data_IF_901769542857
#
_entry.id   IF_901769542857
#
_cell.length_a   1.000
_cell.length_b   1.000
_cell.length_c   1.000
_cell.angle_alpha   90.00
_cell.angle_beta   90.00
_cell.angle_gamma   90.00
#
_symmetry.space_group_name_H-M   'P 1'
#
loop_
_entity.id
_entity.type
_entity.pdbx_description
1 polymer ?
#
# COMPACT_ATOMS: atom_id res chain seq x y z
N UNK A 1 38.26 54.04 -13.97
CA UNK A 1 37.66 52.59 -13.61
C UNK A 1 37.24 52.32 -12.18
N UNK A 2 36.11 52.74 -11.89
CA UNK A 2 35.74 53.08 -9.94
C UNK A 2 34.88 51.99 -10.07
N UNK A 3 35.28 50.84 -9.23
CA UNK A 3 34.32 49.88 -8.25
C UNK A 3 33.94 49.94 -6.86
N UNK A 4 32.00 49.84 -7.31
CA UNK A 4 31.22 50.24 -6.10
C UNK A 4 30.94 48.95 -5.40
N UNK A 5 31.42 49.10 -3.97
CA UNK A 5 31.24 48.07 -3.17
C UNK A 5 29.83 48.24 -2.14
N UNK A 6 29.41 47.08 -2.49
CA UNK A 6 27.60 47.03 -1.67
C UNK A 6 28.03 45.90 -1.07
N UNK A 7 27.53 46.62 0.16
CA UNK A 7 27.31 45.77 1.42
C UNK A 7 25.85 45.45 1.15
N UNK A 8 25.81 44.18 1.98
CA UNK A 8 24.23 43.10 2.30
C UNK A 8 23.66 43.77 3.81
N UNK A 9 22.78 44.82 3.76
CA UNK A 9 22.20 44.83 4.73
C UNK A 9 21.58 43.74 5.69
N UNK A 10 21.98 43.22 6.90
CA UNK A 10 21.45 42.18 7.75
C UNK A 10 20.83 42.93 8.76
N UNK A 11 19.38 42.36 8.19
CA UNK A 11 17.98 42.28 8.92
C UNK A 11 18.01 41.49 9.86
N UNK A 12 18.45 42.17 11.20
CA UNK A 12 17.96 41.01 12.40
C UNK A 12 16.70 40.73 12.66
N UNK A 13 16.41 39.35 12.74
CA UNK A 13 14.70 39.52 12.71
C UNK A 13 14.72 39.18 14.17
N UNK A 14 14.21 39.53 15.25
CA UNK A 14 13.90 39.02 16.16
C UNK A 14 13.17 37.74 16.19
N UNK A 15 13.77 36.34 16.61
CA UNK A 15 13.20 35.08 16.93
C UNK A 15 12.53 35.39 18.51
N UNK A 16 10.86 35.68 18.53
CA UNK A 16 10.48 35.33 19.79
C UNK A 16 11.02 33.91 20.56
N UNK A 17 10.95 33.71 21.40
CA UNK A 17 11.16 32.30 22.29
C UNK A 17 9.82 31.49 22.13
N UNK A 18 10.05 30.27 21.32
CA UNK A 18 9.08 29.25 20.74
C UNK A 18 8.58 28.69 22.46
N UNK A 19 8.23 28.80 23.31
CA UNK A 19 7.41 28.11 24.38
C UNK A 19 7.66 26.38 24.41
N UNK A 20 8.18 25.46 24.08
CA UNK A 20 7.97 24.80 24.22
C UNK A 20 6.62 23.57 25.04
N UNK A 21 5.66 23.92 24.64
CA UNK A 21 4.64 23.34 25.26
C UNK A 21 4.68 21.96 25.60
N UNK A 22 4.51 21.39 26.57
CA UNK A 22 4.06 19.76 27.21
C UNK A 22 3.65 18.86 25.87
N UNK A 23 4.53 17.73 26.20
CA UNK A 23 4.27 16.66 25.05
C UNK A 23 2.29 16.13 25.62
N UNK A 24 2.03 16.47 24.29
CA UNK A 24 0.65 16.17 23.94
C UNK A 24 0.54 15.04 23.94
N UNK A 25 -0.29 14.06 25.30
CA UNK A 25 -1.06 12.80 25.09
C UNK A 25 -1.50 12.56 23.92
N UNK A 26 -0.81 12.03 22.86
CA UNK A 26 -2.07 11.75 21.58
C UNK A 26 -3.29 10.53 22.38
N UNK A 27 -4.07 11.36 23.20
CA UNK A 27 -5.35 10.34 22.96
C UNK A 27 -5.58 9.70 22.16
N UNK A 28 -5.85 8.51 22.41
CA UNK A 28 -6.24 7.35 21.32
C UNK A 28 -7.65 7.98 20.96
N UNK A 29 -8.10 9.01 20.10
CA UNK A 29 -9.47 9.14 20.20
C UNK A 29 -10.26 8.11 19.48
N UNK A 30 -11.30 7.80 19.99
CA UNK A 30 -11.90 6.66 19.41
C UNK A 30 -12.72 7.14 18.09
N UNK A 31 -12.07 6.31 17.06
CA UNK A 31 -12.64 6.25 15.93
C UNK A 31 -13.92 6.60 16.11
N UNK A 32 -14.45 7.54 15.08
CA UNK A 32 -16.24 7.40 15.13
C UNK A 32 -16.79 6.10 14.58
N UNK A 33 -18.30 5.85 15.07
CA UNK A 33 -18.66 4.57 14.95
C UNK A 33 -18.57 4.44 13.47
N UNK A 34 -18.04 3.47 12.54
CA UNK A 34 -18.36 2.73 11.18
C UNK A 34 -19.04 3.89 10.09
N UNK A 35 -19.53 4.45 9.39
CA UNK A 35 -19.93 5.26 8.55
C UNK A 35 -21.04 4.27 7.91
N UNK A 36 -22.14 3.46 8.49
CA UNK A 36 -22.98 2.77 7.49
C UNK A 36 -23.38 3.80 6.19
N UNK A 37 -22.19 3.23 4.97
CA UNK A 37 -21.64 3.83 3.98
C UNK A 37 -22.93 2.56 3.09
N UNK A 38 -23.39 3.56 2.09
CA UNK A 38 -24.57 2.71 0.89
C UNK A 38 -23.90 1.68 0.55
N UNK A 39 -24.22 0.35 0.22
CA UNK A 39 -24.10 -0.74 -0.25
C UNK A 39 -23.55 -0.05 -1.95
N UNK A 40 -22.57 -0.51 -2.23
CA UNK A 40 -22.71 0.16 -3.95
C UNK A 40 -23.47 -1.06 -4.24
N UNK A 41 -24.58 -1.04 -5.30
CA UNK A 41 -25.18 -1.87 -6.12
C UNK A 41 -24.26 -2.80 -6.69
N UNK A 42 -24.15 -4.05 -6.22
CA UNK A 42 -23.03 -4.91 -7.06
C UNK A 42 -24.50 -5.72 -8.00
N UNK A 43 -23.69 -5.71 -9.45
CA UNK A 43 -24.27 -6.58 -10.32
C UNK A 43 -24.85 -7.32 -10.21
N UNK A 44 -26.04 -8.21 -10.62
CA UNK A 44 -26.90 -9.34 -10.03
C UNK A 44 -25.59 -10.41 -10.67
N UNK A 45 -24.93 -10.48 -11.76
CA UNK A 45 -24.13 -11.37 -12.42
C UNK A 45 -23.36 -11.58 -11.60
N UNK A 46 -22.49 -10.49 -10.80
CA UNK A 46 -20.95 -11.03 -10.33
C UNK A 46 -20.81 -11.95 -9.37
N UNK A 47 -20.05 -12.97 -9.43
CA UNK A 47 -20.02 -13.63 -8.44
C UNK A 47 -18.74 -13.04 -7.40
N UNK A 48 -18.89 -12.36 -6.61
CA UNK A 48 -17.23 -12.23 -5.67
C UNK A 48 -17.11 -13.64 -4.61
N UNK A 49 -15.60 -13.43 -4.70
CA UNK A 49 -14.83 -14.53 -3.49
C UNK A 49 -15.22 -13.87 -2.09
N UNK A 50 -15.21 -14.72 -1.31
CA UNK A 50 -15.92 -14.92 0.16
C UNK A 50 -14.73 -14.17 1.07
N UNK A 51 -14.87 -13.19 1.45
CA UNK A 51 -14.05 -12.34 2.37
C UNK A 51 -13.52 -13.12 3.38
N UNK A 52 -14.50 -13.86 4.56
CA UNK A 52 -13.43 -14.83 5.23
C UNK A 52 -12.51 -15.67 4.85
N UNK A 53 -12.44 -15.68 3.84
CA UNK A 53 -11.41 -16.50 3.23
C UNK A 53 -9.75 -16.02 3.61
N UNK A 54 -9.91 -14.82 3.58
CA UNK A 54 -8.64 -13.58 4.29
C UNK A 54 -8.51 -13.79 2.95
N UNK A 55 -8.50 -14.12 1.75
CA UNK A 55 -8.18 -13.34 0.51
C UNK A 55 -8.56 -12.46 -0.35
N UNK A 56 -7.96 -11.34 -0.63
CA UNK A 56 -7.95 -10.14 -0.54
C UNK A 56 -7.01 -9.55 -0.96
N UNK A 57 -7.10 -8.26 -1.65
CA UNK A 57 -6.32 -7.11 -2.31
C UNK A 57 -6.49 -5.81 -2.66
N UNK A 58 -5.39 -5.24 -3.03
CA UNK A 58 -6.04 -3.60 -2.31
C UNK A 58 -6.06 -3.13 -4.51
N UNK A 59 -7.58 -3.02 -4.30
CA UNK A 59 -8.23 -2.18 -5.52
C UNK A 59 -6.68 -1.41 -6.49
N UNK A 60 -6.35 -0.28 -5.52
CA UNK A 60 -5.55 0.36 -6.71
C UNK A 60 -4.23 -0.32 -7.17
N UNK A 61 -3.96 -1.15 -6.57
CA UNK A 61 -2.65 -2.16 -6.78
C UNK A 61 -2.92 -2.75 -7.93
N UNK A 62 -4.34 -3.36 -8.23
CA UNK A 62 -4.57 -4.58 -9.33
C UNK A 62 -4.92 -3.48 -10.37
N UNK A 63 -5.61 -2.55 -10.20
CA UNK A 63 -6.15 -2.03 -11.19
C UNK A 63 -5.50 -1.32 -12.82
N UNK A 64 -4.21 -0.56 -12.89
CA UNK A 64 -3.56 -0.23 -13.93
C UNK A 64 -2.96 -1.56 -14.60
N UNK A 65 -2.44 -2.54 -13.47
CA UNK A 65 -2.55 -3.72 -14.65
C UNK A 65 -3.34 -4.45 -15.51
N UNK A 66 -5.06 -4.49 -15.26
CA UNK A 66 -5.75 -4.57 -16.07
C UNK A 66 -5.59 -4.18 -17.71
N UNK A 67 -5.20 -2.74 -17.70
CA UNK A 67 -4.94 -1.94 -18.67
C UNK A 67 -4.70 -2.47 -20.27
N UNK A 68 -5.42 -2.19 -21.29
CA UNK A 68 -4.75 -2.82 -22.63
C UNK A 68 -3.19 -2.41 -23.64
N UNK A 69 -2.46 -1.37 -22.97
CA UNK A 69 -1.28 -0.91 -22.98
C UNK A 69 -0.34 -2.10 -23.15
N UNK A 70 0.22 -2.01 -21.76
CA UNK A 70 1.14 -2.58 -21.01
C UNK A 70 0.85 -3.70 -19.78
N UNK A 71 -0.78 -4.15 -19.27
CA UNK A 71 -0.99 -4.59 -18.71
C UNK A 71 -1.54 -6.16 -18.88
N UNK A 72 -2.61 -7.12 -18.41
CA UNK A 72 -2.97 -8.40 -18.56
C UNK A 72 -3.86 -8.55 -20.11
N UNK A 73 -4.89 -7.36 -19.98
CA UNK A 73 -5.36 -7.11 -21.41
C UNK A 73 -5.12 -6.54 -22.52
N UNK A 74 -3.62 -6.24 -22.59
CA UNK A 74 -2.60 -6.11 -23.90
C UNK A 74 -1.97 -7.33 -24.24
N UNK A 75 -2.38 -8.81 -23.20
CA UNK A 75 -1.87 -10.11 -24.00
C UNK A 75 -3.00 -10.40 -24.55
N UNK A 76 -3.88 -10.04 -23.87
CA UNK A 76 -5.74 -10.65 -25.04
C UNK A 76 -5.54 -10.04 -26.83
N UNK A 77 -4.79 -11.34 -27.45
CA UNK A 77 -5.08 -11.07 -28.77
C UNK A 77 -5.81 -12.25 -29.04
N UNK A 78 -7.01 -11.97 -29.93
CA UNK A 78 -7.54 -12.95 -30.66
C UNK A 78 -6.38 -14.06 -31.60
N UNK A 79 -5.14 -13.23 -32.03
CA UNK A 79 -4.63 -13.78 -33.03
C UNK A 79 -3.60 -14.78 -32.16
N UNK A 80 -3.55 -15.02 -30.56
CA UNK A 80 -2.24 -15.91 -30.11
C UNK A 80 -3.49 -17.06 -29.67
N UNK A 81 -5.03 -17.40 -29.84
CA UNK A 81 -5.30 -18.70 -30.18
C UNK A 81 -5.46 -19.86 -28.91
N UNK A 82 -5.65 -19.04 -27.53
CA UNK A 82 -5.91 -19.97 -26.42
C UNK A 82 -7.37 -19.61 -25.97
N UNK A 83 -8.00 -20.14 -25.96
CA UNK A 83 -9.18 -20.56 -25.02
C UNK A 83 -9.19 -19.85 -23.49
N UNK A 84 -8.11 -20.09 -22.85
CA UNK A 84 -7.95 -19.82 -21.48
C UNK A 84 -5.91 -18.99 -21.56
N UNK A 85 -6.30 -17.74 -21.06
CA UNK A 85 -4.99 -16.98 -20.33
C UNK A 85 -4.63 -16.77 -19.17
N UNK A 86 -4.31 -17.39 -18.37
CA UNK A 86 -3.80 -17.09 -17.17
C UNK A 86 -2.56 -16.44 -16.36
N UNK A 87 -2.37 -15.45 -16.12
CA UNK A 87 -0.98 -15.10 -15.28
C UNK A 87 -1.38 -14.61 -14.09
N UNK A 88 0.08 -14.88 -13.28
CA UNK A 88 -0.15 -14.29 -12.00
C UNK A 88 0.66 -13.12 -11.95
N UNK A 89 0.30 -12.06 -11.04
CA UNK A 89 0.89 -10.84 -10.70
C UNK A 89 1.22 -10.90 -8.98
N UNK A 90 2.44 -9.91 -8.86
CA UNK A 90 2.63 -9.97 -7.25
C UNK A 90 3.08 -11.24 -6.68
N UNK A 91 3.73 -12.00 -7.48
CA UNK A 91 4.33 -13.20 -6.86
C UNK A 91 4.83 -13.15 -5.64
N UNK A 92 4.69 -13.93 -4.80
CA UNK A 92 5.30 -13.64 -3.21
C UNK A 92 5.07 -12.56 -2.09
N UNK A 93 3.89 -11.89 -2.68
CA UNK A 93 3.36 -10.41 -1.98
C UNK A 93 2.06 -11.04 -1.59
N UNK A 94 1.58 -10.00 -0.32
CA UNK A 94 -0.01 -10.16 -0.08
C UNK A 94 -0.69 -9.72 -1.04
N UNK A 95 -0.20 -9.00 -2.02
CA UNK A 95 -1.32 -8.55 -3.37
C UNK A 95 -1.12 -9.86 -4.64
N UNK A 96 -0.75 -11.12 -4.04
CA UNK A 96 -0.81 -11.99 -5.10
C UNK A 96 -2.00 -12.22 -5.72
N UNK A 97 -2.36 -12.03 -6.65
CA UNK A 97 -3.07 -12.37 -8.01
C UNK A 97 -2.94 -13.64 -8.97
N UNK A 98 -4.09 -14.28 -9.29
CA UNK A 98 -4.10 -14.68 -10.33
C UNK A 98 -5.77 -13.73 -10.88
N UNK A 99 -4.91 -13.69 -12.60
CA UNK A 99 -6.02 -13.23 -13.17
C UNK A 99 -6.28 -13.88 -14.60
N UNK A 100 -7.69 -14.23 -14.75
CA UNK A 100 -7.82 -15.33 -16.16
C UNK A 100 -8.85 -14.83 -16.85
N UNK A 101 -8.61 -15.10 -18.14
CA UNK A 101 -9.93 -15.19 -18.97
C UNK A 101 -9.88 -16.86 -19.52
N UNK A 102 -11.03 -17.55 -18.92
CA UNK A 102 -11.59 -18.64 -20.28
C UNK A 102 -12.49 -18.74 -20.66
N UNK A 103 -12.74 -19.36 -21.66
CA UNK A 103 -13.96 -20.18 -22.66
C UNK A 103 -13.88 -21.62 -22.10
N UNK A 104 -15.14 -22.34 -22.35
CA UNK A 104 -14.91 -23.94 -22.70
C UNK A 104 -15.12 -24.27 -24.28
N UNK A 105 -15.71 -23.75 -24.67
CA UNK A 105 -16.06 -23.47 -26.23
C UNK A 105 -14.97 -22.28 -27.07
N UNK A 106 -13.87 -23.50 -27.80
CA UNK A 106 -12.90 -22.63 -28.78
C UNK A 106 -13.27 -22.11 -29.87
N UNK A 107 -14.66 -21.92 -30.28
CA UNK A 107 -15.30 -21.99 -31.77
C UNK A 107 -15.67 -20.09 -31.90
N UNK A 108 -15.84 -19.38 -31.00
CA UNK A 108 -16.56 -17.63 -31.21
C UNK A 108 -15.15 -16.69 -30.52
N UNK A 109 -15.42 -15.66 -31.34
CA UNK A 109 -14.72 -14.65 -31.65
C UNK A 109 -13.82 -14.25 -30.50
N UNK A 110 -13.06 -13.89 -29.72
CA UNK A 110 -12.10 -13.61 -29.09
C UNK A 110 -12.61 -12.07 -28.29
N UNK A 111 -12.71 -11.88 -27.44
CA UNK A 111 -13.28 -10.53 -27.12
C UNK A 111 -11.98 -9.27 -27.32
N UNK A 112 -12.13 -7.99 -27.55
CA UNK A 112 -11.15 -6.89 -27.19
C UNK A 112 -10.25 -7.25 -26.51
N UNK A 113 -9.29 -6.55 -26.51
CA UNK A 113 -8.79 -5.90 -25.07
C UNK A 113 -9.37 -5.10 -24.31
N UNK A 114 -10.44 -3.76 -24.85
CA UNK A 114 -11.42 -2.99 -24.43
C UNK A 114 -12.12 -3.69 -23.64
N UNK A 115 -12.93 -5.10 -24.35
CA UNK A 115 -13.75 -5.48 -23.61
C UNK A 115 -12.71 -6.59 -22.00
N UNK A 116 -12.28 -7.19 -22.58
CA UNK A 116 -11.12 -7.45 -21.44
C UNK A 116 -11.30 -6.22 -20.11
N UNK A 117 -10.57 -5.29 -20.47
CA UNK A 117 -10.06 -4.47 -19.66
C UNK A 117 -11.42 -4.06 -18.75
N UNK A 118 -12.44 -4.00 -19.69
CA UNK A 118 -13.51 -3.07 -18.79
C UNK A 118 -14.89 -4.70 -18.13
N UNK A 119 -14.78 -5.70 -18.22
CA UNK A 119 -15.03 -6.29 -17.72
C UNK A 119 -14.02 -7.12 -16.34
N UNK A 120 -12.98 -6.82 -16.86
CA UNK A 120 -12.34 -7.23 -14.80
C UNK A 120 -12.35 -6.02 -14.20
N UNK A 121 -12.50 -4.79 -14.58
CA UNK A 121 -12.77 -4.01 -13.74
C UNK A 121 -13.96 -3.47 -12.98
N UNK A 122 -14.97 -3.83 -13.80
CA UNK A 122 -16.44 -4.27 -13.15
C UNK A 122 -16.41 -5.09 -12.22
N UNK A 123 -15.65 -6.42 -12.07
CA UNK A 123 -15.06 -7.39 -11.10
C UNK A 123 -14.53 -6.28 -9.81
N UNK A 124 -13.76 -5.38 -10.11
CA UNK A 124 -13.08 -4.71 -9.40
C UNK A 124 -13.92 -3.83 -8.42
N UNK A 125 -15.21 -3.17 -9.31
CA UNK A 125 -16.11 -2.36 -9.14
C UNK A 125 -17.04 -3.12 -8.06
N UNK A 126 -17.61 -4.12 -8.70
CA UNK A 126 -18.69 -4.88 -8.14
C UNK A 126 -18.06 -5.84 -6.99
N UNK A 127 -16.75 -6.09 -6.52
CA UNK A 127 -16.48 -7.06 -5.42
C UNK A 127 -15.51 -6.03 -4.44
N UNK A 128 -15.87 -4.60 -4.71
CA UNK A 128 -14.95 -4.19 -3.57
C UNK A 128 -15.76 -4.22 -2.35
N UNK A 129 -14.90 -4.10 -1.08
CA UNK A 129 -15.53 -3.82 -0.07
C UNK A 129 -15.95 -2.18 0.44
N UNK A 130 -16.66 -2.18 1.34
CA UNK A 130 -16.84 -0.58 1.85
C UNK A 130 -15.56 -0.49 2.90
N UNK A 131 -14.13 -0.95 2.65
CA UNK A 131 -13.04 -0.24 3.34
C UNK A 131 -12.33 1.04 3.38
N UNK A 132 -12.12 1.84 3.66
CA UNK A 132 -11.11 2.71 3.37
C UNK A 132 -10.31 2.56 2.55
N UNK A 133 -9.49 1.34 2.64
CA UNK A 133 -8.08 0.95 2.16
C UNK A 133 -8.63 0.68 0.93
N UNK A 134 -9.65 0.45 0.35
CA UNK A 134 -10.22 -0.01 -0.87
C UNK A 134 -10.40 -1.53 -0.83
N UNK A 135 -9.98 -2.24 -0.30
CA UNK A 135 -10.07 -3.53 -0.22
C UNK A 135 -11.24 -4.30 -1.40
N UNK A 136 -10.69 -5.47 -2.12
CA UNK A 136 -10.95 -5.79 -3.38
C UNK A 136 -11.03 -7.74 -2.70
N UNK A 137 -12.46 -8.31 -2.97
CA UNK A 137 -12.22 -9.65 -2.66
C UNK A 137 -11.84 -10.49 -4.07
N UNK A 138 -12.06 -9.89 -5.33
CA UNK A 138 -11.69 -10.38 -6.34
C UNK A 138 -13.15 -11.22 -6.40
N UNK A 139 -13.67 -11.92 -7.61
CA UNK A 139 -14.21 -12.48 -8.41
C UNK A 139 -14.28 -12.94 -9.55
N UNK A 140 -15.41 -13.92 -10.55
CA UNK A 140 -15.85 -13.95 -11.73
C UNK A 140 -16.43 -13.63 -11.76
N UNK A 141 -16.85 -13.47 -13.45
CA UNK A 141 -18.04 -13.19 -14.04
C UNK A 141 -18.51 -12.99 -15.76
N UNK A 142 -19.38 -14.15 -15.68
CA UNK A 142 -19.28 -14.59 -17.44
C UNK A 142 -20.55 -13.91 -18.07
N UNK A 143 -19.33 -13.29 -19.42
CA UNK A 143 -20.16 -12.73 -20.21
C UNK A 143 -19.90 -13.36 -21.59
N UNK A 144 -20.63 -13.26 -22.03
CA UNK A 144 -21.40 -13.68 -23.44
C UNK A 144 -20.38 -15.33 -23.80
N UNK A 145 -20.50 -15.77 -22.29
CA UNK A 145 -19.58 -17.06 -22.56
C UNK A 145 -18.61 -17.31 -21.90
N UNK A 146 -17.99 -15.91 -22.15
CA UNK A 146 -16.56 -16.03 -21.45
C UNK A 146 -16.45 -15.74 -20.19
N UNK A 147 -15.17 -16.64 -19.38
CA UNK A 147 -15.42 -16.20 -17.87
C UNK A 147 -14.18 -15.50 -17.26
N UNK A 148 -14.64 -14.58 -17.20
CA UNK A 148 -13.10 -13.52 -16.36
C UNK A 148 -13.72 -14.07 -14.96
N UNK A 149 -12.14 -13.49 -14.24
CA UNK A 149 -11.47 -13.86 -12.92
C UNK A 149 -10.70 -13.16 -12.30
N UNK A 150 -10.20 -12.86 -11.14
CA UNK A 150 -9.52 -12.18 -10.54
C UNK A 150 -9.66 -12.51 -8.79
N UNK A 151 -8.35 -13.42 -8.60
CA UNK A 151 -8.60 -14.19 -7.36
C UNK A 151 -7.24 -13.71 -7.01
N UNK A 152 -7.48 -13.45 -5.63
CA UNK A 152 -5.99 -13.23 -4.40
C UNK A 152 -5.84 -14.51 -4.40
N UNK A 153 -4.63 -15.21 -3.72
CA UNK A 153 -3.83 -16.45 -3.70
C UNK A 153 -3.30 -16.46 -2.13
N UNK A 154 -2.77 -15.14 -2.08
CA UNK A 154 -2.41 -14.66 -0.36
C UNK A 154 -3.40 -14.71 0.80
N UNK A 155 -3.12 -15.43 1.54
CA UNK A 155 -4.03 -15.22 3.18
C UNK A 155 -3.38 -14.25 3.18
N UNK A 156 -4.28 -13.40 3.99
CA UNK A 156 -3.84 -12.41 4.77
C UNK A 156 -4.17 -12.15 6.30
N UNK A 157 -4.40 -11.37 6.99
CA UNK A 157 -5.24 -10.60 7.81
C UNK A 157 -6.98 -10.86 8.33
N UNK A 158 -7.22 -10.60 9.00
CA UNK A 158 -8.92 -10.01 9.26
C UNK A 158 -8.70 -8.69 8.21
N UNK A 159 -9.56 -8.02 7.17
CA UNK A 159 -9.78 -7.08 6.95
C UNK A 159 -9.65 -5.75 8.04
N UNK A 160 -8.63 -4.95 8.04
CA UNK A 160 -8.59 -4.31 8.57
C UNK A 160 -8.84 -2.76 8.14
N UNK A 161 -9.92 -1.76 8.81
CA UNK A 161 -10.13 -0.32 8.05
C UNK A 161 -8.85 0.82 8.02
N UNK A 162 -8.16 0.28 8.92
CA UNK A 162 -6.36 0.98 8.95
C UNK A 162 -5.43 0.34 8.57
N UNK A 163 -4.52 0.64 7.84
CA UNK A 163 -3.36 -0.02 7.67
C UNK A 163 -2.55 0.22 9.03
N UNK A 164 -1.23 -1.11 9.68
CA UNK A 164 -0.53 -0.96 10.82
C UNK A 164 0.72 -0.86 11.10
N UNK A 165 1.23 0.24 11.64
CA UNK A 165 2.37 0.02 11.69
C UNK A 165 2.98 -0.32 12.87
N UNK A 166 4.18 -0.82 13.62
CA UNK A 166 4.77 -0.91 14.68
C UNK A 166 6.38 -0.98 14.31
N UNK A 167 6.87 -0.51 15.51
CA UNK A 167 8.56 -0.08 15.58
C UNK A 167 8.63 -0.77 16.81
N UNK A 168 9.96 -1.26 16.96
CA UNK A 168 10.51 -1.91 17.85
C UNK A 168 12.08 -1.54 17.96
N UNK A 169 12.87 -0.83 18.52
CA UNK A 169 14.25 -0.51 18.85
C UNK A 169 15.12 -2.11 19.20
N UNK A 170 16.19 -2.20 18.35
CA UNK A 170 16.95 -3.40 18.71
C UNK A 170 18.78 -2.80 18.56
N UNK A 171 18.93 -1.98 19.68
CA UNK A 171 20.28 -1.27 19.77
C UNK A 171 20.24 0.16 18.78
N UNK A 172 21.08 0.15 17.84
CA UNK A 172 20.68 0.97 16.72
C UNK A 172 20.31 0.99 15.83
N UNK A 173 19.11 -0.17 15.49
CA UNK A 173 18.53 -1.11 14.21
C UNK A 173 17.12 -0.91 15.32
N UNK A 174 15.94 -0.52 14.30
CA UNK A 174 14.51 -0.10 14.28
C UNK A 174 13.98 -1.10 13.42
N UNK A 175 13.45 -2.44 14.27
CA UNK A 175 12.72 -3.83 13.12
C UNK A 175 11.29 -2.97 13.59
N UNK A 176 10.84 -2.65 12.08
CA UNK A 176 9.47 -2.15 11.64
C UNK A 176 8.72 -3.43 11.28
N UNK A 177 7.50 -3.35 11.52
CA UNK A 177 6.41 -4.33 10.66
C UNK A 177 5.18 -3.61 10.56
N UNK A 178 4.27 -4.20 9.36
CA UNK A 178 3.24 -3.95 9.45
C UNK A 178 1.88 -4.70 8.33
N UNK A 179 1.09 -4.27 8.75
CA UNK A 179 -0.04 -4.25 8.03
C UNK A 179 -1.11 -3.79 7.15
N UNK A 180 -1.68 -4.32 6.11
CA UNK A 180 -2.98 -3.34 5.68
C UNK A 180 -2.61 -2.30 4.65
N UNK A 181 -1.33 -2.15 4.36
CA UNK A 181 -0.42 -1.99 3.02
C UNK A 181 -0.40 -2.88 2.11
N UNK A 182 -0.18 -2.74 1.12
CA UNK A 182 1.40 -3.49 0.46
C UNK A 182 0.98 -3.26 -1.41
N UNK A 183 1.37 -2.52 -2.45
CA UNK A 183 1.36 -2.88 -3.58
C UNK A 183 2.77 -3.55 -3.14
N UNK A 184 3.19 -4.17 -4.54
CA UNK A 184 3.95 -4.89 -4.69
C UNK A 184 5.13 -4.48 -4.68
N UNK A 185 5.41 -3.19 -4.97
CA UNK A 185 6.45 -2.22 -4.81
C UNK A 185 6.69 -1.24 -3.66
N UNK A 186 5.59 -1.84 -2.56
CA UNK A 186 5.94 -0.80 -1.73
C UNK A 186 7.00 -0.98 -0.46
N UNK A 187 8.25 -1.67 -1.28
CA UNK A 187 9.44 -1.23 -0.21
C UNK A 187 9.83 -0.08 -0.82
N UNK A 188 9.78 -0.25 -2.73
CA UNK A 188 10.85 0.82 -3.11
C UNK A 188 9.84 2.00 -3.48
N UNK A 189 8.60 1.99 -3.15
CA UNK A 189 7.54 3.37 -2.86
C UNK A 189 7.71 3.83 -1.79
N UNK A 190 8.06 3.25 -0.59
CA UNK A 190 8.69 3.79 0.54
C UNK A 190 10.06 4.17 0.73
N UNK A 191 11.18 3.31 0.03
CA UNK A 191 12.41 4.27 -0.41
C UNK A 191 12.25 5.71 -1.14
N UNK A 192 11.44 5.28 -2.46
CA UNK A 192 11.53 6.58 -3.36
C UNK A 192 11.16 7.88 -2.60
N UNK A 193 9.82 7.78 -1.53
CA UNK A 193 9.27 8.59 -0.55
C UNK A 193 10.20 9.24 0.64
N UNK A 194 10.88 8.35 1.04
CA UNK A 194 12.29 8.45 1.58
C UNK A 194 13.11 9.09 0.68
N UNK A 195 13.58 9.54 -0.02
CA UNK A 195 14.41 10.40 -1.61
C UNK A 195 13.87 11.75 -1.20
N UNK A 196 12.41 11.48 -2.12
CA UNK A 196 11.15 12.51 -1.85
C UNK A 196 11.55 13.80 -0.76
N UNK A 197 11.84 13.16 0.38
CA UNK A 197 11.93 14.02 1.59
C UNK A 197 12.98 14.17 2.40
N UNK A 198 14.06 13.44 1.34
CA UNK A 198 15.28 13.85 2.14
C UNK A 198 16.13 13.02 3.13
N UNK A 199 15.19 11.61 3.49
CA UNK A 199 15.47 10.74 4.45
C UNK A 199 16.28 9.31 4.02
N UNK A 200 16.68 9.69 2.70
CA UNK A 200 17.46 8.42 1.93
C UNK A 200 18.82 8.27 2.52
N UNK A 201 19.46 9.72 2.42
CA UNK A 201 21.14 10.00 3.44
C UNK A 201 21.11 9.92 4.33
N UNK A 202 19.96 9.79 5.57
CA UNK A 202 19.69 9.78 6.87
C UNK A 202 19.45 8.26 7.26
N UNK A 203 18.89 7.63 6.54
CA UNK A 203 18.53 6.01 7.00
C UNK A 203 18.99 5.04 6.02
N UNK A 204 19.55 3.67 6.75
CA UNK A 204 20.42 2.67 6.28
C UNK A 204 18.85 1.81 6.13
N UNK A 205 18.80 1.13 5.21
CA UNK A 205 18.18 0.24 4.79
C UNK A 205 19.05 -1.34 5.11
N UNK A 206 18.64 -2.05 6.23
CA UNK A 206 19.82 -3.04 6.88
C UNK A 206 19.20 -4.08 5.77
N UNK A 207 18.10 -4.42 5.88
CA UNK A 207 17.21 -5.60 5.43
C UNK A 207 15.95 -5.21 4.38
N UNK A 208 16.11 -6.01 3.26
CA UNK A 208 14.98 -5.76 2.01
C UNK A 208 13.63 -6.19 2.79
N UNK A 209 12.56 -5.73 2.47
CA UNK A 209 11.22 -5.81 2.65
C UNK A 209 10.99 -7.10 2.54
N UNK A 210 10.51 -8.02 3.35
CA UNK A 210 9.74 -9.46 3.68
C UNK A 210 8.79 -9.49 4.04
N UNK A 211 7.99 -10.34 3.31
CA UNK A 211 6.36 -10.43 3.00
C UNK A 211 6.12 -11.51 3.52
N UNK A 212 5.60 -11.85 4.94
CA UNK A 212 5.22 -12.69 5.62
C UNK A 212 3.86 -13.09 6.53
N UNK A 213 2.65 -13.97 6.14
CA UNK A 213 1.50 -13.36 7.65
C UNK A 213 2.52 -14.15 8.42
N UNK A 214 2.82 -13.37 9.54
CA UNK A 214 3.21 -13.86 10.98
C UNK A 214 2.94 -13.34 11.99
N UNK A 215 2.40 -13.58 13.17
CA UNK A 215 1.71 -13.01 14.34
C UNK A 215 0.52 -12.14 14.25
N UNK A 216 0.91 -10.83 13.69
CA UNK A 216 -0.07 -9.78 13.04
C UNK A 216 0.43 -8.87 12.64
N UNK A 217 1.66 -8.76 11.28
CA UNK A 217 1.78 -8.56 10.10
C UNK A 217 1.89 -8.90 9.20
N UNK A 218 2.20 -8.48 8.33
CA UNK A 218 2.29 -9.37 6.56
C UNK A 218 3.80 -8.43 5.88
N UNK A 219 4.15 -7.61 6.45
CA UNK A 219 5.51 -7.64 6.19
C UNK A 219 6.57 -6.87 7.26
N UNK A 220 8.16 -6.68 7.13
CA UNK A 220 8.76 -6.27 8.00
C UNK A 220 9.96 -5.60 7.05
N UNK A 221 10.58 -5.12 7.76
CA UNK A 221 11.91 -4.06 7.50
C UNK A 221 12.60 -3.61 8.71
N UNK A 222 14.35 -3.64 8.85
CA UNK A 222 14.66 -3.10 9.61
C UNK A 222 15.91 -1.73 8.72
N UNK A 223 15.77 -1.04 9.85
CA UNK A 223 16.45 0.61 9.13
C UNK A 223 16.93 1.00 10.70
N UNK A 224 18.17 1.11 9.94
CA UNK A 224 19.13 1.82 11.05
C UNK A 224 19.27 3.68 10.73
N UNK A 225 20.17 4.39 11.60
CA UNK A 225 20.37 5.80 11.34
C UNK A 225 21.56 5.92 10.72
N UNK A 226 21.77 6.82 9.68
CA UNK A 226 22.99 6.19 8.86
C UNK A 226 23.58 8.07 8.91
N UNK A 227 24.51 8.08 8.99
CA UNK A 227 25.36 8.80 8.86
C UNK A 227 25.54 10.15 10.19
N UNK A 228 24.62 11.47 9.64
CA UNK A 228 23.96 12.56 10.76
C UNK A 228 22.62 11.75 11.27
N UNK A 229 21.65 11.21 10.74
CA UNK A 229 20.63 10.27 10.69
C UNK A 229 20.83 10.34 12.18
N UNK A 230 18.74 10.45 12.91
CA UNK A 230 18.65 9.85 14.10
C UNK A 230 17.54 9.19 14.40
N UNK A 231 17.47 8.96 15.59
CA UNK A 231 16.47 7.82 15.52
C UNK A 231 14.95 8.43 15.37
N UNK A 232 14.77 9.93 15.78
CA UNK A 232 13.52 10.65 15.51
C UNK A 232 13.30 10.76 13.84
N UNK A 233 14.83 10.90 13.00
CA UNK A 233 14.28 10.81 11.28
C UNK A 233 13.83 9.36 10.78
N UNK A 234 14.11 8.39 11.74
CA UNK A 234 13.28 7.30 11.20
C UNK A 234 11.64 7.08 11.79
N UNK A 235 11.80 7.62 12.88
CA UNK A 235 10.26 7.71 13.62
C UNK A 235 9.34 8.57 12.41
N UNK A 236 10.01 9.62 11.71
CA UNK A 236 9.53 10.33 11.21
C UNK A 236 9.53 9.82 9.65
N UNK A 237 10.30 9.33 9.32
CA UNK A 237 9.64 8.11 7.93
C UNK A 237 9.01 7.50 8.11
N UNK A 238 8.60 6.83 8.98
CA UNK A 238 7.26 5.78 9.45
C UNK A 238 5.95 6.40 9.31
N UNK A 239 6.42 7.84 10.15
CA UNK A 239 4.80 8.28 9.44
C UNK A 239 4.40 9.06 8.34
N UNK A 240 5.73 9.12 7.33
CA UNK A 240 5.72 9.38 5.79
C UNK A 240 4.79 8.08 5.35
N UNK A 241 4.97 7.05 5.66
CA UNK A 241 4.63 5.53 5.46
C UNK A 241 2.87 5.98 6.13
N UNK A 242 2.81 6.49 6.94
CA UNK A 242 1.46 6.39 7.30
C UNK A 242 0.90 7.38 6.60
N UNK A 243 1.16 8.60 6.07
CA UNK A 243 0.38 9.20 5.48
C UNK A 243 0.16 8.63 3.74
N UNK A 244 0.70 7.98 3.49
CA UNK A 244 -0.09 7.25 1.67
C UNK A 244 -1.13 6.90 2.01
N UNK A 245 -2.27 7.33 3.06
CA UNK A 245 -3.37 7.43 3.32
C UNK A 245 -3.58 8.95 3.30
N UNK A 246 -4.98 9.31 2.42
CA UNK A 246 -4.94 10.50 2.11
C UNK A 246 -5.38 11.25 3.17
N UNK A 247 -5.08 12.17 3.27
CA UNK A 247 -5.57 13.45 4.04
C UNK A 247 -4.46 13.97 5.35
N UNK A 248 -3.35 13.11 6.02
CA UNK A 248 -2.70 13.19 6.92
C UNK A 248 -1.49 14.61 6.15
N UNK A 249 -1.04 15.48 7.31
CA UNK A 249 0.43 15.91 6.64
C UNK A 249 1.49 14.98 7.04
N UNK A 250 2.32 14.88 5.88
CA UNK A 250 3.54 13.79 6.51
C UNK A 250 4.76 13.93 7.23
N UNK A 251 4.30 15.46 7.54
CA UNK A 251 5.71 16.11 8.47
C UNK A 251 5.33 16.05 10.17
N UNK A 252 3.68 15.63 10.25
CA UNK A 252 3.61 15.25 11.56
C UNK A 252 3.10 14.22 12.38
N UNK A 253 2.57 13.36 11.13
CA UNK A 253 2.89 12.06 11.72
C UNK A 253 4.12 11.37 11.95
N UNK A 254 4.22 10.62 13.37
CA UNK A 254 5.30 9.94 13.72
C UNK A 254 4.78 8.61 14.25
N UNK A 255 5.62 7.42 13.72
CA UNK A 255 5.22 6.45 14.42
C UNK A 255 6.30 6.15 15.59
N UNK A 256 6.11 6.16 17.17
CA UNK A 256 6.91 6.20 18.37
C UNK A 256 7.28 4.58 17.77
N UNK A 257 8.83 4.07 17.88
CA UNK A 257 9.20 2.85 18.67
C UNK A 257 9.63 2.67 19.79
N UNK A 258 9.16 1.56 20.25
CA UNK A 258 9.69 1.22 21.41
C UNK A 258 10.26 0.49 22.08
N UNK A 259 11.03 0.62 22.91
CA UNK A 259 12.32 0.13 23.37
C UNK A 259 12.03 -0.85 23.87
N UNK A 260 13.32 -1.70 23.88
CA UNK A 260 13.42 -2.72 24.62
C UNK A 260 13.16 -3.20 26.11
N UNK A 261 12.49 -3.37 26.93
CA UNK A 261 12.13 -3.39 28.52
C UNK A 261 13.56 -4.17 28.93
N UNK A 262 13.99 -3.40 29.37
CA UNK A 262 15.36 -4.25 30.68
C UNK A 262 14.49 -4.84 31.11
N UNK A 263 14.90 -6.32 31.08
CA UNK A 263 14.62 -7.35 32.28
C UNK A 263 14.60 -6.98 33.50
N UNK A 264 13.61 -6.86 34.42
CA UNK A 264 14.12 -6.82 35.28
C UNK A 264 14.41 -7.31 35.87
N UNK A 265 16.12 -6.87 36.83
CA UNK A 265 16.97 -7.59 37.72
C UNK A 265 16.06 -8.03 38.90
N UNK A 266 16.13 -9.63 38.90
CA UNK A 266 15.16 -10.33 40.14
C UNK A 266 16.37 -10.65 41.18
#
# INVERSE_FOLDING_TARGET
>A
MTWAQVYPIVSLLFLSPITLGSPIEADVQHLPPPIETRAVAKRADINCNDINDRKYFNRDTIEPYLNTTTGYCSLWNAAIGGSDITRYYFIGTMEEVQISISRPDATTQHPSGDHCETNLKEILKGCATNSPIKWNRGGNWVVDGWTYNITAQTSRRPVADAPTVRCKWQGNTAQVSGAGWLGSDFGNEMKAQARTFGYDSKVTWVEDFHYELKDDHEWTVSISPAGKGTKDDIEILLGLAYVVSPGADPRTARVPCVEPTKPRET
#
